data_IF_182115609876
#
_entry.id   IF_182115609876
#
_cell.length_a   1.000
_cell.length_b   1.000
_cell.length_c   1.000
_cell.angle_alpha   90.00
_cell.angle_beta   90.00
_cell.angle_gamma   90.00
#
_symmetry.space_group_name_H-M   'P 1'
#
loop_
_entity.id
_entity.type
_entity.pdbx_description
1 polymer ?
#
# COMPACT_ATOMS: atom_id res chain seq x y z
N UNK A 1 -5.07 -9.36 16.61
CA UNK A 1 -3.79 -8.97 16.50
C UNK A 1 -3.08 -10.18 17.81
N UNK A 2 -1.71 -11.36 16.75
CA UNK A 2 -1.40 -11.72 17.68
C UNK A 2 0.03 -11.68 18.09
N UNK A 3 0.13 -11.36 19.33
CA UNK A 3 1.08 -10.59 20.07
C UNK A 3 2.42 -11.98 20.37
N UNK A 4 3.96 -11.06 19.77
CA UNK A 4 5.15 -11.79 20.06
C UNK A 4 5.67 -11.05 21.04
N UNK A 5 6.02 -10.94 22.45
CA UNK A 5 6.13 -10.13 23.35
C UNK A 5 7.94 -9.95 23.43
N UNK A 6 8.81 -10.64 22.82
CA UNK A 6 9.94 -10.73 22.30
C UNK A 6 10.85 -10.04 21.38
N UNK A 7 9.60 -9.93 20.32
CA UNK A 7 9.68 -8.46 19.59
C UNK A 7 9.35 -7.20 19.76
N UNK A 8 10.01 -5.85 19.42
CA UNK A 8 9.89 -4.65 19.39
C UNK A 8 9.37 -3.84 18.08
N UNK A 9 9.39 -4.93 17.12
CA UNK A 9 8.30 -4.38 15.78
C UNK A 9 7.01 -4.43 15.72
N UNK A 10 6.04 -4.32 14.91
CA UNK A 10 5.03 -4.54 14.47
C UNK A 10 4.54 -4.70 12.83
N UNK A 11 3.79 -5.75 12.33
CA UNK A 11 3.83 -5.92 11.17
C UNK A 11 2.07 -5.42 11.23
N UNK A 12 1.92 -4.40 10.27
CA UNK A 12 -0.16 -4.43 10.22
C UNK A 12 -0.26 -4.35 8.44
N UNK A 13 -1.48 -5.07 8.43
CA UNK A 13 -1.97 -5.47 7.05
C UNK A 13 -3.50 -5.57 6.84
N UNK A 14 -3.57 -4.69 5.62
CA UNK A 14 -4.86 -4.86 4.94
C UNK A 14 -4.97 -5.87 3.95
N UNK A 15 -5.59 -7.14 3.65
CA UNK A 15 -6.27 -7.88 2.92
C UNK A 15 -7.34 -7.91 2.47
N UNK A 16 -7.35 -7.37 0.93
CA UNK A 16 -8.68 -7.39 0.14
C UNK A 16 -8.86 -8.96 -0.73
N UNK A 17 -9.98 -9.41 -0.60
CA UNK A 17 -9.97 -10.78 -1.45
C UNK A 17 -10.34 -10.91 -2.52
N UNK A 18 -9.43 -9.98 -3.48
CA UNK A 18 -10.22 -9.71 -4.59
C UNK A 18 -8.16 -9.67 -5.59
N UNK A 19 -8.26 -10.18 -6.39
CA UNK A 19 -6.80 -10.40 -6.99
C UNK A 19 -7.40 -10.60 -8.48
N UNK A 20 -6.18 -10.90 -9.34
CA UNK A 20 -6.27 -11.23 -10.79
C UNK A 20 -7.46 -12.28 -11.10
N UNK A 21 -7.78 -13.32 -10.53
CA UNK A 21 -8.81 -13.81 -11.17
C UNK A 21 -10.29 -13.29 -10.77
N UNK A 22 -10.34 -12.32 -10.41
CA UNK A 22 -11.61 -11.10 -10.09
C UNK A 22 -12.00 -10.32 -11.07
N UNK A 23 -10.97 -9.96 -12.17
CA UNK A 23 -11.00 -9.18 -12.95
C UNK A 23 -11.69 -9.37 -14.15
N UNK A 24 -12.47 -8.12 -14.38
CA UNK A 24 -13.38 -8.83 -15.91
C UNK A 24 -12.44 -8.77 -17.29
N UNK A 25 -12.97 -9.05 -18.29
CA UNK A 25 -12.04 -9.17 -19.76
C UNK A 25 -11.97 -8.08 -20.03
N UNK A 26 -12.02 -6.25 -19.88
CA UNK A 26 -11.61 -5.85 -19.90
C UNK A 26 -11.11 -4.72 -18.92
N UNK A 27 -10.50 -5.50 -18.19
CA UNK A 27 -9.81 -5.42 -16.86
C UNK A 27 -8.63 -5.40 -16.45
N UNK A 28 -8.03 -6.60 -17.05
CA UNK A 28 -7.36 -7.30 -16.80
C UNK A 28 -5.62 -6.28 -16.86
N UNK A 29 -5.08 -7.22 -14.98
CA UNK A 29 -4.10 -6.02 -15.22
C UNK A 29 -4.80 -4.97 -14.13
N UNK A 30 -5.85 -4.68 -13.88
CA UNK A 30 -6.17 -3.63 -12.82
C UNK A 30 -5.75 -3.61 -11.56
N UNK A 31 -5.88 -4.80 -11.20
CA UNK A 31 -5.40 -5.19 -9.02
C UNK A 31 -4.03 -4.92 -9.41
N UNK A 32 -3.15 -5.44 -10.21
CA UNK A 32 -1.88 -4.87 -10.32
C UNK A 32 -1.20 -3.79 -10.50
N UNK A 33 -2.19 -3.17 -11.34
CA UNK A 33 -1.94 -1.65 -11.92
C UNK A 33 -2.84 -0.77 -10.54
N UNK A 34 -3.58 -0.80 -9.71
CA UNK A 34 -3.55 -0.55 -8.71
C UNK A 34 -3.18 -0.49 -7.76
N UNK A 35 -2.80 -1.60 -7.07
CA UNK A 35 -1.59 -1.92 -6.43
C UNK A 35 -0.18 -0.40 -6.58
N UNK A 36 0.08 -0.57 -7.96
CA UNK A 36 0.96 0.81 -7.56
C UNK A 36 0.86 1.60 -7.74
N UNK A 37 -0.59 2.03 -8.18
CA UNK A 37 -1.27 3.42 -7.96
C UNK A 37 -0.96 3.96 -6.87
N UNK A 38 -1.54 2.89 -5.57
CA UNK A 38 -1.90 3.40 -4.32
C UNK A 38 -0.49 4.09 -3.92
N UNK A 39 0.82 3.63 -4.62
CA UNK A 39 2.00 4.38 -3.48
C UNK A 39 2.11 5.74 -4.40
N UNK A 40 1.52 6.13 -5.66
CA UNK A 40 1.70 7.50 -6.37
C UNK A 40 1.13 8.89 -5.67
N UNK A 41 0.63 8.84 -4.53
CA UNK A 41 0.44 9.73 -3.75
C UNK A 41 -1.15 9.81 -3.12
N UNK A 42 -1.78 10.21 -2.46
CA UNK A 42 -2.80 10.29 -1.51
C UNK A 42 -3.53 11.62 -1.70
N UNK A 43 -4.53 12.33 -1.36
CA UNK A 43 -5.19 13.19 -1.13
C UNK A 43 -4.00 14.53 -0.77
N UNK A 44 -3.51 13.84 0.98
CA UNK A 44 -2.61 14.23 1.81
C UNK A 44 -1.12 14.21 1.17
N UNK A 45 -0.63 13.62 0.59
CA UNK A 45 0.86 13.28 0.62
C UNK A 45 1.28 12.94 -0.68
N UNK A 46 2.44 13.22 -0.75
CA UNK A 46 3.08 13.13 -2.25
C UNK A 46 3.48 11.59 -1.93
N UNK A 47 4.00 11.09 -3.31
CA UNK A 47 4.52 9.46 -3.68
C UNK A 47 6.25 9.74 -2.69
N UNK A 48 6.99 10.58 -3.06
CA UNK A 48 7.81 11.30 -2.11
C UNK A 48 7.78 11.22 -0.57
N UNK A 49 6.67 11.80 -0.48
CA UNK A 49 6.06 11.91 1.08
C UNK A 49 5.50 10.95 2.08
N UNK A 50 5.35 10.05 1.32
CA UNK A 50 4.78 8.20 1.66
C UNK A 50 6.28 7.74 2.15
N UNK A 51 7.49 7.68 0.81
CA UNK A 51 8.70 6.96 1.13
C UNK A 51 9.35 7.96 2.44
N UNK A 52 9.55 9.13 2.25
CA UNK A 52 10.07 9.91 3.27
C UNK A 52 9.60 9.20 4.98
N UNK A 53 8.38 9.30 4.97
CA UNK A 53 7.71 8.91 6.25
C UNK A 53 7.82 7.75 6.45
N UNK A 54 8.04 6.68 6.08
CA UNK A 54 7.66 4.88 5.84
C UNK A 54 9.63 4.87 6.36
N UNK A 55 10.59 5.74 5.68
CA UNK A 55 11.87 5.61 5.95
C UNK A 55 11.98 6.75 7.40
N UNK A 56 11.53 7.51 8.08
CA UNK A 56 11.42 8.08 9.04
C UNK A 56 10.74 7.57 10.15
N UNK A 57 10.09 5.95 9.61
CA UNK A 57 9.57 5.40 11.05
C UNK A 57 10.60 4.04 10.92
N UNK A 58 11.41 4.25 10.48
CA UNK A 58 12.71 3.32 10.40
C UNK A 58 11.74 1.75 9.91
N UNK A 59 11.01 1.75 9.04
CA UNK A 59 10.09 0.63 8.65
C UNK A 59 10.18 0.60 7.33
N UNK A 60 9.15 -0.29 6.45
CA UNK A 60 8.98 -1.27 5.56
C UNK A 60 7.10 -1.24 5.09
N UNK A 61 7.04 -0.54 3.30
CA UNK A 61 5.34 -0.32 3.49
C UNK A 61 5.71 -1.09 2.24
N UNK A 62 4.84 -2.26 1.75
CA UNK A 62 4.19 -2.97 0.18
C UNK A 62 3.25 -2.99 0.14
N UNK A 63 2.91 -3.90 -0.86
CA UNK A 63 1.86 -4.27 -1.58
C UNK A 63 2.45 -5.16 -2.05
N UNK A 64 1.47 -6.07 -2.62
CA UNK A 64 1.58 -7.36 -3.30
C UNK A 64 -0.05 -7.78 -4.01
N UNK A 65 -0.36 -8.51 -5.12
CA UNK A 65 -1.58 -8.80 -5.75
C UNK A 65 -1.11 -10.29 -6.45
N UNK A 66 -1.83 -11.29 -5.72
CA UNK A 66 -2.07 -12.57 -6.64
C UNK A 66 -3.28 -12.55 -7.26
N UNK A 67 -3.22 -14.19 -7.23
CA UNK A 67 -5.05 -14.26 -8.41
C UNK A 67 -6.30 -14.33 -7.49
N UNK A 68 -5.96 -14.30 -6.12
CA UNK A 68 -7.32 -13.80 -5.31
C UNK A 68 -7.12 -12.78 -4.06
N UNK A 69 -5.92 -12.38 -4.19
CA UNK A 69 -5.98 -11.25 -3.10
C UNK A 69 -4.99 -10.34 -3.58
N UNK A 70 -5.29 -8.78 -2.77
CA UNK A 70 -4.56 -7.95 -3.27
C UNK A 70 -4.40 -7.03 -1.57
N UNK A 71 -2.92 -7.62 -0.96
CA UNK A 71 -2.62 -6.44 0.38
C UNK A 71 -1.38 -5.67 0.44
N UNK A 72 -1.83 -4.75 1.36
CA UNK A 72 -0.81 -3.46 1.57
C UNK A 72 -0.40 -3.74 2.89
N UNK A 73 0.66 -3.95 3.22
CA UNK A 73 1.07 -4.01 4.59
C UNK A 73 2.53 -2.79 4.73
N UNK A 74 2.58 -2.49 6.22
CA UNK A 74 3.61 -1.61 7.11
C UNK A 74 4.38 -2.04 7.97
N UNK A 75 5.43 -2.19 7.83
CA UNK A 75 6.09 -2.82 9.39
C UNK A 75 6.94 -1.70 9.53
N UNK A 76 6.85 -1.83 11.29
CA UNK A 76 7.44 -0.65 12.14
C UNK A 76 7.67 -1.47 13.38
N UNK A 77 8.33 -0.54 14.11
CA UNK A 77 8.82 -0.26 15.62
C UNK A 77 7.85 -0.15 16.12
N UNK A 78 7.21 -0.89 17.15
CA UNK A 78 6.12 -1.23 18.18
C UNK A 78 5.61 0.48 18.88
N UNK A 79 6.77 1.49 18.91
CA UNK A 79 6.45 2.89 19.34
C UNK A 79 6.12 3.85 17.96
N UNK A 80 6.02 2.93 17.06
CA UNK A 80 5.56 3.79 15.66
C UNK A 80 3.88 3.85 15.04
N UNK A 81 3.32 2.20 15.89
CA UNK A 81 2.48 1.95 15.61
C UNK A 81 1.03 2.90 14.95
N UNK A 82 0.83 4.09 15.55
CA UNK A 82 0.34 5.02 15.47
C UNK A 82 -0.14 5.88 14.31
N UNK A 83 1.43 5.81 13.64
CA UNK A 83 1.73 6.87 12.35
C UNK A 83 1.76 5.80 11.59
N UNK A 84 2.05 4.28 11.52
CA UNK A 84 2.07 3.54 10.73
C UNK A 84 0.23 3.03 9.94
N UNK A 85 -0.51 3.41 11.06
CA UNK A 85 -1.95 3.44 10.50
C UNK A 85 -2.32 3.94 10.09
N UNK A 86 -2.19 5.16 10.70
CA UNK A 86 -2.85 6.71 9.44
C UNK A 86 -2.01 6.46 8.12
N UNK A 87 -0.72 6.39 8.29
CA UNK A 87 -0.04 6.28 7.10
C UNK A 87 -0.30 5.11 5.90
N UNK A 88 -0.84 3.83 6.34
CA UNK A 88 -1.56 2.86 5.40
C UNK A 88 -2.93 3.07 5.64
N UNK A 89 -3.68 3.83 6.53
CA UNK A 89 -5.17 4.32 6.35
C UNK A 89 -5.16 5.12 5.11
N UNK A 90 -4.62 6.27 4.89
CA UNK A 90 -4.30 7.40 3.96
C UNK A 90 -4.10 6.58 2.93
N UNK A 91 -3.41 6.11 2.63
CA UNK A 91 -2.86 5.26 1.38
C UNK A 91 -3.94 4.42 0.82
N UNK A 92 -4.57 3.65 1.58
CA UNK A 92 -5.77 2.39 0.98
C UNK A 92 -6.73 3.28 1.10
N UNK A 93 -7.26 4.37 1.51
CA UNK A 93 -8.54 5.07 1.97
C UNK A 93 -8.58 6.63 0.53
N UNK A 94 -7.58 7.52 0.45
CA UNK A 94 -7.07 8.58 0.37
C UNK A 94 -6.43 8.49 -0.98
N UNK A 95 -6.16 7.48 -1.74
CA UNK A 95 -5.10 7.79 -2.91
C UNK A 95 -5.67 7.97 -4.09
N UNK A 96 -5.20 9.50 -4.87
CA UNK A 96 -6.05 10.21 -5.78
C UNK A 96 -5.96 9.39 -7.25
N UNK A 97 -5.26 8.65 -7.76
CA UNK A 97 -4.93 8.44 -8.54
C UNK A 97 -4.68 9.71 -10.10
N UNK A 98 -3.47 10.43 -9.69
CA UNK A 98 -3.48 11.57 -10.57
C UNK A 98 -3.54 11.14 -12.09
N UNK A 99 -3.68 11.44 -13.08
CA UNK A 99 -4.11 11.13 -14.50
C UNK A 99 -2.32 11.45 -15.10
N UNK A 100 -1.62 12.24 -14.49
CA UNK A 100 -0.22 12.32 -14.57
C UNK A 100 0.63 10.44 -14.67
N UNK A 101 0.29 10.84 -13.43
CA UNK A 101 0.82 9.62 -12.50
C UNK A 101 0.16 8.30 -13.23
N UNK A 102 -0.97 8.07 -13.54
CA UNK A 102 -1.82 7.28 -14.47
C UNK A 102 -0.66 6.48 -15.84
N UNK A 103 -0.92 7.59 -16.62
CA UNK A 103 -0.12 7.92 -17.61
C UNK A 103 1.50 7.19 -17.67
N UNK A 104 2.05 7.78 -16.57
CA UNK A 104 3.44 7.48 -16.45
C UNK A 104 3.93 5.73 -15.92
N UNK A 105 2.46 5.52 -15.22
CA UNK A 105 2.75 4.28 -14.59
C UNK A 105 2.38 2.94 -15.79
N UNK A 106 1.26 3.56 -16.33
CA UNK A 106 1.28 2.49 -17.65
C UNK A 106 2.63 2.59 -18.85
N UNK A 107 3.37 3.04 -18.35
CA UNK A 107 4.73 2.92 -19.35
C UNK A 107 5.83 1.55 -18.30
N UNK A 108 5.23 1.41 -17.05
CA UNK A 108 6.16 0.39 -16.30
C UNK A 108 5.80 -0.68 -16.48
N UNK A 109 4.09 -0.93 -16.34
CA UNK A 109 3.37 -2.05 -15.69
C UNK A 109 2.99 -2.85 -17.02
#
# INVERSE_FOLDING_TARGET
>A
MERMPSLKSVAISVWENVGTRDEGSRQKGFAHFLEHMMFKGTRRRSATQISHEIDSLGGEMNAFTTHETTTLYVKVLDQQIGQAIDLLADVFYHSRFDRKEIEREKQVV
#
